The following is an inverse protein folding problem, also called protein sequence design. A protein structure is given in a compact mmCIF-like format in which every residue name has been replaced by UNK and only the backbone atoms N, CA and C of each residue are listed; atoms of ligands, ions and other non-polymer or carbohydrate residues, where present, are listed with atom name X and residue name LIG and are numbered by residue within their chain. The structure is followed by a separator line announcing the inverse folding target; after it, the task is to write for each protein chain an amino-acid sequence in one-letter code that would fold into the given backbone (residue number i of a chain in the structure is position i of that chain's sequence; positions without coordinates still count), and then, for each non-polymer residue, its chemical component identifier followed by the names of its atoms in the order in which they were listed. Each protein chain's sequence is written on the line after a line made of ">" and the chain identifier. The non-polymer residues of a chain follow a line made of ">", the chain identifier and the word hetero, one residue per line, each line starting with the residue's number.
data_IF_631379057104
#
_entry.id   IF_631379057104
#
_cell.length_a   1.000
_cell.length_b   1.000
_cell.length_c   1.000
_cell.angle_alpha   90.00
_cell.angle_beta   90.00
_cell.angle_gamma   90.00
#
_symmetry.space_group_name_H-M   'P 1'
#
loop_
_entity.id
_entity.type
_entity.pdbx_description
1 polymer ?
#
# COMPACT_ATOMS: atom_id res chain seq x y z
N UNK A 1 -34.85 60.55 13.82
CA UNK A 1 -35.86 61.51 13.91
C UNK A 1 -37.26 60.30 13.82
N UNK A 2 -38.15 60.31 14.75
CA UNK A 2 -39.64 59.64 14.71
C UNK A 2 -40.11 59.38 13.41
N UNK A 3 -40.57 58.38 13.01
CA UNK A 3 -41.87 58.31 13.36
C UNK A 3 -42.63 56.62 13.60
N UNK A 4 -43.36 56.26 14.29
CA UNK A 4 -44.12 54.86 14.47
C UNK A 4 -45.39 54.44 13.72
N UNK A 5 -46.05 53.26 13.70
CA UNK A 5 -47.51 53.74 14.09
C UNK A 5 -48.51 53.26 12.84
N UNK A 6 -49.34 52.25 12.65
CA UNK A 6 -49.54 51.11 13.07
C UNK A 6 -50.44 50.29 12.01
N UNK A 7 -50.84 49.31 12.42
CA UNK A 7 -52.12 48.51 12.05
C UNK A 7 -51.96 47.05 13.26
N UNK A 8 -53.29 47.27 14.22
CA UNK A 8 -53.95 45.92 15.06
C UNK A 8 -54.44 44.83 14.05
N UNK A 9 -54.45 43.92 14.62
CA UNK A 9 -55.64 42.76 14.79
C UNK A 9 -55.79 41.87 16.04
N UNK A 10 -56.83 42.35 16.86
CA UNK A 10 -56.61 41.28 17.93
C UNK A 10 -57.68 40.01 17.67
N UNK A 11 -57.21 39.08 18.49
CA UNK A 11 -57.63 38.07 19.53
C UNK A 11 -57.39 37.70 20.88
N UNK A 12 -58.07 38.47 21.60
CA UNK A 12 -57.99 37.71 22.81
C UNK A 12 -58.94 36.59 22.70
N UNK A 13 -58.54 35.68 24.06
CA UNK A 13 -59.49 35.24 24.74
C UNK A 13 -59.47 34.48 26.12
N UNK A 14 -59.30 34.66 27.08
CA UNK A 14 -58.62 35.13 28.63
C UNK A 14 -59.11 33.18 29.07
N UNK A 15 -59.03 32.72 30.02
CA UNK A 15 -59.25 32.55 31.55
C UNK A 15 -58.09 31.30 32.42
N UNK A 16 -57.40 31.76 33.38
CA UNK A 16 -57.97 31.90 34.92
C UNK A 16 -58.01 30.06 34.98
N UNK A 17 -57.27 29.94 35.95
CA UNK A 17 -57.78 29.59 37.34
C UNK A 17 -56.73 28.12 38.03
N UNK A 18 -55.58 28.70 38.60
CA UNK A 18 -55.55 28.38 40.41
C UNK A 18 -54.92 27.35 40.28
N UNK A 19 -53.69 26.92 41.26
CA UNK A 19 -53.57 26.34 42.38
C UNK A 19 -52.97 24.62 42.32
N UNK A 20 -51.92 24.43 42.92
CA UNK A 20 -51.34 24.10 44.06
C UNK A 20 -49.73 23.97 43.49
N UNK A 21 -49.52 24.29 45.03
CA UNK A 21 -47.94 24.13 45.57
C UNK A 21 -47.36 22.83 45.65
N UNK A 22 -46.03 23.03 44.78
CA UNK A 22 -44.78 22.33 45.67
C UNK A 22 -43.48 22.58 45.12
N UNK A 23 -42.92 23.30 45.87
CA UNK A 23 -42.09 23.80 46.29
C UNK A 23 -40.84 22.46 46.05
N UNK A 24 -39.98 22.10 44.96
CA UNK A 24 -38.82 21.56 45.80
C UNK A 24 -37.15 22.42 44.44
N UNK A 25 -36.40 23.04 45.03
CA UNK A 25 -34.99 23.55 44.72
C UNK A 25 -34.17 23.18 43.28
N UNK A 26 -33.65 23.46 42.41
CA UNK A 26 -33.10 23.11 41.68
C UNK A 26 -31.49 22.47 41.86
N UNK A 27 -31.38 21.31 41.19
CA UNK A 27 -29.86 20.48 41.69
C UNK A 27 -28.93 20.73 40.23
N UNK A 28 -28.42 21.62 40.45
CA UNK A 28 -27.06 22.08 39.82
C UNK A 28 -26.34 21.29 40.14
N UNK A 29 -25.76 20.81 39.27
CA UNK A 29 -24.26 20.10 38.83
C UNK A 29 -23.82 19.09 39.60
N UNK A 30 -23.25 18.13 38.33
CA UNK A 30 -22.37 17.19 38.03
C UNK A 30 -21.75 17.42 36.71
N UNK A 31 -20.23 18.10 36.49
CA UNK A 31 -19.74 18.11 35.32
C UNK A 31 -19.37 16.21 35.16
N UNK A 32 -19.86 15.68 33.60
CA UNK A 32 -19.23 14.52 33.20
C UNK A 32 -17.77 14.46 33.43
N UNK A 33 -17.05 13.80 34.54
CA UNK A 33 -15.83 13.29 34.43
C UNK A 33 -15.66 12.60 33.69
N UNK A 34 -15.09 12.92 32.61
CA UNK A 34 -13.90 11.95 31.21
C UNK A 34 -13.33 11.10 31.99
N UNK A 35 -12.75 10.10 31.59
CA UNK A 35 -12.71 9.23 32.76
C UNK A 35 -11.08 9.67 32.10
N UNK A 36 -10.64 10.07 33.32
CA UNK A 36 -8.96 10.34 33.65
C UNK A 36 -8.33 8.94 33.60
N UNK A 37 -7.78 8.67 32.32
CA UNK A 37 -6.82 7.54 32.04
C UNK A 37 -5.61 8.05 33.18
N UNK A 38 -5.40 7.42 34.28
CA UNK A 38 -4.57 7.62 35.03
C UNK A 38 -3.46 7.08 34.33
N UNK A 39 -2.42 8.04 33.21
CA UNK A 39 -1.47 7.14 32.75
C UNK A 39 -0.23 7.46 33.46
N UNK A 40 0.28 5.96 34.06
CA UNK A 40 0.88 6.19 35.26
C UNK A 40 2.53 6.83 34.92
N UNK A 41 3.03 7.61 35.90
CA UNK A 41 3.60 8.93 34.87
C UNK A 41 4.80 8.13 34.37
N UNK A 42 5.67 7.33 35.27
CA UNK A 42 7.00 6.51 34.73
C UNK A 42 6.70 5.45 33.63
N UNK A 43 5.05 5.28 32.49
CA UNK A 43 5.13 4.87 31.38
C UNK A 43 4.86 5.83 30.45
N UNK A 44 4.51 7.14 30.72
CA UNK A 44 4.90 8.09 29.80
C UNK A 44 6.22 8.38 29.33
N UNK A 45 7.31 8.13 30.28
CA UNK A 45 8.82 8.49 29.07
C UNK A 45 8.74 7.51 28.71
N UNK A 46 9.12 6.01 28.88
CA UNK A 46 8.89 5.07 27.89
C UNK A 46 8.04 5.58 26.41
N UNK A 47 6.78 5.61 26.79
CA UNK A 47 5.81 5.89 25.24
C UNK A 47 6.23 6.89 24.71
N UNK A 48 6.94 7.49 25.13
CA UNK A 48 7.19 8.88 23.87
C UNK A 48 9.13 8.71 23.78
N UNK A 49 9.79 7.84 24.27
CA UNK A 49 11.16 6.79 23.65
C UNK A 49 10.49 5.92 22.83
N UNK A 50 9.56 5.12 22.78
CA UNK A 50 8.93 4.52 21.95
C UNK A 50 8.51 4.92 20.67
N UNK A 51 7.70 5.89 20.94
CA UNK A 51 7.58 6.60 19.21
C UNK A 51 8.10 7.36 19.05
N UNK A 52 9.29 8.25 19.76
CA UNK A 52 10.27 8.83 19.01
C UNK A 52 11.17 7.65 18.44
N UNK A 53 11.83 6.63 19.01
CA UNK A 53 12.36 5.46 18.07
C UNK A 53 11.44 5.46 16.55
N UNK A 54 10.24 5.15 16.72
CA UNK A 54 9.64 4.56 15.66
C UNK A 54 9.23 6.20 14.60
N UNK A 55 9.26 7.61 15.23
CA UNK A 55 9.55 8.18 14.36
C UNK A 55 10.66 8.31 13.59
N UNK A 56 11.64 8.25 14.15
CA UNK A 56 12.47 8.13 12.99
C UNK A 56 13.34 6.97 12.59
N UNK A 57 12.38 6.18 12.43
CA UNK A 57 13.20 5.06 11.76
C UNK A 57 12.26 4.31 9.97
N UNK A 58 12.75 5.24 9.29
CA UNK A 58 13.01 4.93 7.77
C UNK A 58 12.68 3.35 7.63
N UNK A 59 11.14 3.51 7.59
CA UNK A 59 10.36 2.12 7.05
C UNK A 59 10.36 1.91 5.48
N UNK A 60 11.61 0.96 5.16
CA UNK A 60 11.81 0.76 3.60
C UNK A 60 11.28 -0.85 3.34
N UNK A 61 10.68 -1.16 2.31
CA UNK A 61 10.29 -2.64 2.23
C UNK A 61 9.62 -3.14 3.07
N UNK A 62 8.85 -2.42 3.72
CA UNK A 62 8.00 -3.07 5.00
C UNK A 62 6.83 -2.13 5.64
N UNK A 63 5.69 -2.67 3.84
CA UNK A 63 4.52 -2.12 4.30
C UNK A 63 3.63 -2.41 5.28
N UNK A 64 4.01 -3.50 5.98
CA UNK A 64 3.25 -4.24 7.51
C UNK A 64 3.78 -2.78 8.21
N UNK A 65 4.91 -2.48 8.35
CA UNK A 65 5.13 -1.63 9.41
C UNK A 65 4.44 -0.04 8.88
N UNK A 66 4.59 0.18 7.73
CA UNK A 66 3.76 1.84 7.32
C UNK A 66 2.13 1.30 7.69
N UNK A 67 1.65 0.32 7.65
CA UNK A 67 0.72 -0.01 7.69
C UNK A 67 -0.17 0.65 9.30
N UNK A 68 0.69 -0.21 10.54
CA UNK A 68 0.53 -0.16 11.41
C UNK A 68 1.04 1.05 12.63
N UNK A 69 2.01 2.02 11.91
CA UNK A 69 2.56 3.29 12.16
C UNK A 69 1.67 4.34 11.50
N UNK A 70 0.97 4.22 11.01
CA UNK A 70 -0.05 5.06 9.91
C UNK A 70 -0.63 6.57 10.81
N UNK A 71 -0.39 6.89 12.07
CA UNK A 71 -1.10 8.11 12.44
C UNK A 71 0.54 8.79 13.02
N UNK A 72 1.43 8.07 12.56
CA UNK A 72 3.08 9.01 12.87
C UNK A 72 3.74 9.35 11.51
N UNK A 73 3.47 11.09 11.74
CA UNK A 73 3.69 11.70 10.57
C UNK A 73 5.32 11.95 10.34
N UNK A 74 5.34 11.31 8.85
CA UNK A 74 6.42 10.74 8.46
C UNK A 74 7.33 12.39 8.25
N UNK A 75 8.95 12.71 8.59
CA UNK A 75 9.35 13.69 8.05
C UNK A 75 9.72 13.74 6.83
N UNK A 76 10.32 15.29 6.13
CA UNK A 76 10.27 15.21 4.87
C UNK A 76 11.30 14.57 3.90
N UNK A 77 12.53 14.39 5.34
CA UNK A 77 13.62 13.68 4.41
C UNK A 77 13.15 12.03 4.32
N UNK A 78 12.03 11.53 5.17
CA UNK A 78 11.42 10.31 4.74
C UNK A 78 10.81 9.94 3.48
N UNK A 79 9.95 11.14 3.55
CA UNK A 79 8.95 10.88 2.62
C UNK A 79 9.61 11.58 0.71
N UNK A 80 11.18 12.36 0.84
CA UNK A 80 12.13 12.17 -0.22
C UNK A 80 12.73 10.90 -0.41
N UNK A 81 13.36 10.20 0.76
CA UNK A 81 13.78 8.42 0.21
C UNK A 81 12.82 7.47 -0.34
N UNK A 82 11.55 8.08 0.53
CA UNK A 82 10.60 7.01 -0.21
C UNK A 82 10.20 7.33 -2.05
N UNK A 83 9.82 8.42 -2.26
CA UNK A 83 10.11 8.68 -3.47
C UNK A 83 11.21 8.54 -4.48
N UNK A 84 12.03 8.69 -4.11
CA UNK A 84 13.38 8.15 -4.55
C UNK A 84 13.37 6.47 -5.12
N UNK A 85 13.08 5.80 -3.64
CA UNK A 85 13.16 4.63 -4.17
C UNK A 85 12.03 3.96 -5.05
N UNK A 86 10.80 4.72 -4.55
CA UNK A 86 10.13 4.31 -5.69
C UNK A 86 9.75 4.67 -6.72
N UNK A 87 10.64 5.52 -7.38
CA UNK A 87 11.12 5.86 -8.63
C UNK A 87 11.92 4.47 -9.03
N UNK A 88 13.15 4.07 -8.24
CA UNK A 88 14.02 3.65 -8.43
C UNK A 88 13.57 2.08 -9.10
N UNK A 89 12.50 1.33 -7.57
CA UNK A 89 11.94 0.24 -7.89
C UNK A 89 11.13 0.32 -9.38
N UNK A 90 9.98 1.73 -9.21
CA UNK A 90 9.29 1.68 -11.03
C UNK A 90 10.36 1.64 -11.92
N UNK A 91 11.71 2.02 -11.88
CA UNK A 91 12.19 1.88 -13.41
C UNK A 91 12.92 0.71 -13.39
N UNK A 92 13.20 0.32 -12.38
CA UNK A 92 13.95 -1.39 -12.34
C UNK A 92 12.99 -2.21 -12.67
N UNK A 93 11.75 -2.36 -12.50
CA UNK A 93 10.80 -3.09 -12.72
C UNK A 93 10.64 -3.20 -14.20
N UNK A 94 9.70 -1.61 -15.14
CA UNK A 94 9.63 -0.99 -15.94
C UNK A 94 11.32 -2.18 -16.99
N UNK A 95 12.18 -1.54 -16.69
CA UNK A 95 13.65 -1.83 -17.27
C UNK A 95 13.39 -3.42 -17.54
N UNK A 96 13.55 -4.34 -16.79
CA UNK A 96 13.23 -5.56 -16.69
C UNK A 96 12.53 -6.39 -17.22
N UNK A 97 11.07 -5.52 -17.21
CA UNK A 97 9.84 -6.43 -18.21
C UNK A 97 10.38 -5.57 -20.17
N UNK A 98 10.91 -4.96 -19.91
CA UNK A 98 11.70 -3.78 -21.41
C UNK A 98 12.27 -5.03 -21.96
N UNK A 99 13.57 -4.53 -21.11
CA UNK A 99 14.70 -6.13 -21.97
C UNK A 99 13.92 -7.23 -22.28
N UNK A 100 13.01 -7.84 -21.40
CA UNK A 100 12.83 -9.40 -21.60
C UNK A 100 12.07 -8.96 -22.89
N UNK A 101 10.99 -8.09 -22.95
CA UNK A 101 10.20 -7.71 -24.04
C UNK A 101 11.05 -7.81 -25.46
N UNK A 102 12.18 -6.67 -25.23
CA UNK A 102 13.51 -7.22 -26.57
C UNK A 102 13.56 -8.20 -27.10
N UNK A 103 14.02 -9.29 -26.17
CA UNK A 103 14.88 -10.68 -26.00
C UNK A 103 13.74 -11.33 -26.44
N UNK A 104 12.04 -11.52 -26.42
CA UNK A 104 11.33 -12.13 -27.08
C UNK A 104 11.29 -11.67 -28.59
N UNK A 105 11.72 -10.82 -29.12
CA UNK A 105 11.23 -10.75 -30.42
C UNK A 105 12.68 -11.13 -31.73
N UNK A 106 12.23 -12.07 -32.08
CA UNK A 106 13.29 -12.88 -33.69
C UNK A 106 12.74 -11.59 -34.52
N UNK A 107 13.95 -11.81 -35.28
CA UNK A 107 13.76 -10.68 -36.75
C UNK A 107 13.54 -12.41 -37.73
N UNK A 108 12.64 -12.86 -38.46
CA UNK A 108 12.14 -14.04 -38.94
C UNK A 108 12.46 -13.63 -40.95
N UNK A 109 13.90 -13.73 -41.45
CA UNK A 109 13.48 -13.06 -43.19
C UNK A 109 12.16 -13.65 -43.55
N UNK A 110 11.77 -12.91 -44.31
CA UNK A 110 10.20 -13.00 -45.23
C UNK A 110 9.33 -12.68 -44.18
N UNK A 111 9.48 -13.13 -42.84
CA UNK A 111 7.72 -13.29 -42.12
C UNK A 111 7.70 -11.73 -41.29
N UNK A 112 9.28 -11.10 -41.17
CA UNK A 112 8.67 -9.69 -40.24
C UNK A 112 9.59 -10.20 -38.90
N UNK A 113 9.27 -9.14 -37.67
CA UNK A 113 9.28 -9.63 -36.34
C UNK A 113 8.10 -10.34 -35.93
N UNK A 114 8.62 -11.79 -35.66
CA UNK A 114 7.83 -12.43 -34.97
C UNK A 114 8.07 -12.22 -33.04
N UNK A 115 6.98 -12.05 -32.74
CA UNK A 115 7.51 -12.64 -30.82
C UNK A 115 7.07 -13.81 -30.69
N UNK A 116 8.22 -14.48 -29.44
CA UNK A 116 8.30 -15.39 -28.99
C UNK A 116 7.20 -15.65 -27.80
N UNK A 117 6.66 -14.05 -27.31
CA UNK A 117 5.57 -14.23 -26.22
C UNK A 117 4.41 -15.08 -25.79
N UNK A 118 5.16 -15.81 -24.76
CA UNK A 118 3.72 -16.55 -24.84
C UNK A 118 2.77 -16.42 -23.96
N UNK A 119 1.72 -16.77 -24.26
CA UNK A 119 0.28 -16.78 -23.42
C UNK A 119 0.22 -16.73 -21.87
N UNK A 120 1.15 -17.14 -21.57
CA UNK A 120 1.47 -17.47 -19.98
C UNK A 120 1.94 -15.67 -19.32
N UNK A 121 2.83 -15.27 -20.38
CA UNK A 121 3.70 -13.68 -20.20
C UNK A 121 2.35 -12.42 -19.79
N UNK A 122 1.20 -12.50 -21.16
CA UNK A 122 0.38 -12.18 -21.24
C UNK A 122 -0.67 -12.39 -20.09
N UNK A 123 -1.25 -13.06 -19.28
CA UNK A 123 -1.51 -13.25 -18.18
C UNK A 123 -0.70 -12.64 -17.21
N UNK A 124 0.23 -12.98 -17.04
CA UNK A 124 1.22 -12.58 -15.69
C UNK A 124 1.11 -10.91 -15.65
N UNK A 125 1.39 -10.39 -17.18
CA UNK A 125 0.94 -8.97 -16.83
C UNK A 125 0.11 -8.42 -16.16
N UNK A 126 -0.97 -8.96 -17.40
CA UNK A 126 -2.34 -8.48 -17.08
C UNK A 126 -3.08 -8.53 -15.33
N UNK A 127 -2.21 -9.68 -14.97
CA UNK A 127 -2.91 -10.23 -13.82
C UNK A 127 -2.11 -9.22 -12.50
N UNK A 128 -0.32 -8.73 -13.06
CA UNK A 128 0.33 -7.79 -12.40
C UNK A 128 0.13 -6.42 -12.16
N UNK A 129 -0.68 -5.88 -13.42
CA UNK A 129 -1.50 -4.32 -13.91
C UNK A 129 -2.85 -4.95 -12.64
N UNK A 130 -3.45 -5.47 -12.77
CA UNK A 130 -4.62 -5.62 -12.12
C UNK A 130 -4.14 -5.44 -10.77
N UNK A 131 -3.52 -6.42 -10.04
CA UNK A 131 -3.09 -6.01 -8.47
C UNK A 131 -2.75 -4.68 -8.14
N UNK A 132 -2.04 -3.71 -9.20
CA UNK A 132 -1.68 -2.96 -9.25
C UNK A 132 -2.55 -1.65 -9.32
N UNK A 133 -3.53 -1.94 -10.15
CA UNK A 133 -4.63 -1.19 -10.09
C UNK A 133 -5.77 -1.23 -8.91
N UNK A 134 -5.63 -2.29 -8.85
CA UNK A 134 -6.76 -2.54 -7.49
C UNK A 134 -5.94 -2.15 -5.87
N UNK A 135 -4.67 -2.04 -6.10
CA UNK A 135 -4.31 -0.91 -4.90
C UNK A 135 -4.20 -0.11 -5.02
N UNK A 136 -3.98 0.88 -6.18
CA UNK A 136 -4.44 2.35 -5.76
C UNK A 136 -5.87 2.96 -6.05
N UNK A 137 -6.68 1.66 -6.34
CA UNK A 137 -8.27 2.02 -6.24
C UNK A 137 -8.21 1.90 -4.65
N UNK A 138 -7.96 1.19 -3.81
CA UNK A 138 -8.14 0.90 -2.44
C UNK A 138 -7.53 2.29 -1.79
N UNK A 139 -5.89 2.09 -1.80
CA UNK A 139 -5.60 3.58 -1.37
C UNK A 139 -6.08 4.94 -1.62
N UNK A 140 -6.25 4.51 -3.33
CA UNK A 140 -7.46 6.48 -3.46
C UNK A 140 -8.71 6.31 -2.62
N UNK A 141 -9.18 5.40 -1.90
CA UNK A 141 -10.70 5.03 -1.18
C UNK A 141 -10.06 5.23 -0.32
N UNK A 142 -8.91 5.16 0.74
CA UNK A 142 -8.36 5.40 1.73
C UNK A 142 -8.43 7.15 2.38
N UNK A 143 -7.41 7.54 1.10
CA UNK A 143 -7.19 9.21 1.22
C UNK A 143 -8.07 9.88 1.08
N UNK A 144 -9.57 9.63 0.50
CA UNK A 144 -10.80 10.42 0.90
C UNK A 144 -11.28 10.09 2.40
N UNK A 145 -10.92 9.09 2.95
CA UNK A 145 -10.91 8.83 4.21
C UNK A 145 -10.45 9.72 5.26
N UNK A 146 -8.94 9.23 4.97
CA UNK A 146 -7.87 9.85 6.06
C UNK A 146 -7.01 10.94 5.11
N UNK A 147 -7.17 11.55 4.78
CA UNK A 147 -6.23 12.80 3.92
C UNK A 147 -4.76 13.04 4.53
N UNK A 148 -3.97 12.04 4.45
CA UNK A 148 -2.63 11.59 4.29
C UNK A 148 -1.88 11.76 3.15
N UNK A 149 -1.80 12.21 2.61
CA UNK A 149 -1.07 12.19 1.54
C UNK A 149 0.68 11.25 1.61
N UNK A 150 1.05 11.64 2.95
CA UNK A 150 2.45 10.98 3.16
C UNK A 150 2.60 9.65 3.60
N UNK A 151 1.28 9.24 3.89
CA UNK A 151 1.13 8.27 4.50
C UNK A 151 1.15 7.18 3.18
N UNK A 152 -0.05 7.36 2.37
CA UNK A 152 -0.26 6.79 0.82
C UNK A 152 0.76 6.76 0.35
N UNK A 153 1.90 7.68 -0.34
CA UNK A 153 2.98 8.05 -0.92
C UNK A 153 4.19 6.53 -0.27
N UNK A 154 4.39 6.76 1.49
CA UNK A 154 5.02 5.95 1.52
C UNK A 154 4.25 4.20 1.58
N UNK A 155 3.19 4.20 2.25
CA UNK A 155 2.32 2.71 1.71
C UNK A 155 2.83 2.32 0.31
N UNK A 156 2.33 3.02 -0.63
CA UNK A 156 2.94 2.73 -2.38
C UNK A 156 4.23 2.19 -2.60
N UNK A 157 5.08 2.99 -2.15
CA UNK A 157 6.18 2.83 -2.33
C UNK A 157 7.28 1.75 -1.86
N UNK A 158 6.53 1.30 -0.62
CA UNK A 158 7.05 0.19 0.51
C UNK A 158 6.43 -0.78 0.07
N UNK A 159 5.48 -0.97 -1.26
CA UNK A 159 4.88 -2.12 -2.05
C UNK A 159 5.53 -2.27 -2.54
N UNK A 160 5.76 -1.40 -3.94
CA UNK A 160 7.02 -1.44 -5.00
C UNK A 160 8.20 -2.08 -4.37
N UNK A 161 8.82 -1.03 -3.92
CA UNK A 161 10.07 -1.94 -3.09
C UNK A 161 10.46 -2.99 -2.53
N UNK A 162 9.24 -3.35 -1.59
CA UNK A 162 8.95 -4.81 -1.37
C UNK A 162 8.61 -6.02 -2.57
N UNK A 163 8.34 -5.30 -3.83
CA UNK A 163 7.58 -6.08 -4.91
C UNK A 163 9.24 -6.17 -5.61
N UNK A 164 9.88 -5.46 -5.55
CA UNK A 164 11.46 -5.48 -6.42
C UNK A 164 11.81 -6.63 -5.73
N UNK A 165 12.02 -5.94 -4.53
CA UNK A 165 13.11 -6.84 -3.81
C UNK A 165 12.98 -8.43 -3.96
N UNK A 166 11.87 -8.85 -3.64
CA UNK A 166 11.29 -10.65 -3.58
C UNK A 166 11.47 -10.34 -5.24
N UNK A 167 11.63 -9.88 -6.08
CA UNK A 167 11.70 -10.01 -7.56
C UNK A 167 12.97 -10.26 -7.60
N UNK A 168 13.91 -9.67 -7.09
CA UNK A 168 15.10 -9.97 -7.11
C UNK A 168 15.89 -11.03 -6.51
N UNK A 169 15.38 -10.84 -5.53
CA UNK A 169 15.56 -12.28 -4.62
C UNK A 169 15.39 -13.96 -5.52
N UNK A 170 14.14 -13.86 -6.31
CA UNK A 170 14.04 -14.81 -7.05
C UNK A 170 14.56 -14.77 -8.16
N UNK A 171 14.94 -13.62 -8.96
CA UNK A 171 16.13 -13.31 -10.36
C UNK A 171 17.15 -14.24 -9.66
N UNK A 172 18.17 -13.64 -8.71
CA UNK A 172 19.41 -14.32 -8.12
C UNK A 172 19.26 -15.45 -7.20
N UNK A 173 18.04 -15.92 -6.83
CA UNK A 173 17.92 -17.70 -7.07
C UNK A 173 17.84 -18.37 -8.08
N UNK A 174 16.76 -18.21 -9.25
CA UNK A 174 16.93 -19.04 -10.24
C UNK A 174 18.09 -18.75 -11.03
N UNK A 175 18.94 -17.21 -10.60
CA UNK A 175 20.30 -17.54 -11.61
C UNK A 175 21.53 -18.84 -11.29
N UNK A 176 21.32 -18.22 -9.39
CA UNK A 176 22.00 -19.33 -8.16
C UNK A 176 21.65 -20.80 -8.86
N UNK A 177 20.50 -21.14 -9.31
CA UNK A 177 20.13 -22.58 -9.32
C UNK A 177 20.44 -22.84 -11.09
N UNK A 178 20.89 -22.17 -11.64
CA UNK A 178 21.31 -22.55 -13.48
C UNK A 178 22.34 -22.55 -12.78
N UNK A 179 23.05 -21.73 -12.56
CA UNK A 179 24.60 -21.67 -11.99
C UNK A 179 25.06 -23.35 -11.16
N UNK A 180 24.42 -23.46 -10.08
CA UNK A 180 24.77 -24.93 -9.95
C UNK A 180 24.14 -26.06 -10.65
N UNK A 181 22.86 -26.28 -11.29
CA UNK A 181 23.12 -27.21 -12.65
C UNK A 181 24.09 -27.29 -13.62
N UNK A 182 24.64 -25.92 -14.25
CA UNK A 182 25.53 -26.29 -14.99
C UNK A 182 27.12 -26.64 -14.80
N UNK A 183 27.36 -26.42 -13.63
CA UNK A 183 28.51 -26.94 -12.80
C UNK A 183 28.47 -28.29 -12.22
N UNK A 184 27.19 -28.76 -12.18
CA UNK A 184 27.13 -30.27 -12.30
C UNK A 184 27.42 -31.15 -13.35
N UNK A 185 26.57 -30.33 -14.45
CA UNK A 185 26.77 -31.31 -15.69
C UNK A 185 27.64 -30.87 -16.35
N UNK A 186 28.49 -29.64 -16.10
CA UNK A 186 29.99 -29.75 -16.78
C UNK A 186 30.64 -28.71 -15.74
N UNK A 187 31.79 -29.60 -14.81
CA UNK A 187 32.44 -28.60 -13.65
C UNK A 187 33.82 -27.80 -14.09
N UNK A 188 33.71 -27.40 -15.62
CA UNK A 188 34.48 -26.59 -16.18
C UNK A 188 34.10 -25.21 -16.13
N UNK A 189 32.70 -25.09 -16.86
CA UNK A 189 31.87 -24.44 -17.03
C UNK A 189 32.13 -23.67 -18.58
N UNK A 190 33.02 -24.22 -19.14
CA UNK A 190 33.16 -24.21 -20.42
C UNK A 190 32.17 -23.82 -21.55
N UNK A 191 30.90 -24.33 -21.33
CA UNK A 191 29.81 -23.45 -21.94
C UNK A 191 28.89 -24.46 -21.23
N UNK A 192 28.02 -23.16 -20.67
CA UNK A 192 26.66 -22.65 -20.17
C UNK A 192 25.87 -23.52 -20.94
N UNK A 193 25.34 -24.61 -21.36
CA UNK A 193 24.48 -25.07 -22.24
C UNK A 193 22.80 -24.56 -21.70
N UNK A 194 22.26 -23.41 -21.67
CA UNK A 194 21.14 -23.45 -21.87
C UNK A 194 19.97 -23.94 -22.19
N UNK A 195 20.12 -24.61 -23.27
CA UNK A 195 18.92 -24.62 -24.47
C UNK A 195 17.97 -25.59 -23.66
N UNK A 196 18.50 -26.89 -22.73
CA UNK A 196 17.56 -27.57 -21.62
C UNK A 196 16.79 -26.93 -21.15
N UNK A 197 16.28 -25.76 -20.89
CA UNK A 197 15.86 -24.58 -20.28
C UNK A 197 14.60 -24.26 -21.60
N UNK A 198 14.97 -24.19 -22.92
CA UNK A 198 14.60 -23.00 -23.68
C UNK A 198 13.79 -23.84 -24.18
N UNK A 199 13.56 -25.16 -24.67
CA UNK A 199 12.94 -26.01 -25.46
C UNK A 199 11.58 -27.20 -24.79
N UNK A 200 10.22 -27.14 -25.07
CA UNK A 200 9.75 -28.35 -24.80
C UNK A 200 8.68 -28.39 -23.49
N UNK A 201 8.05 -29.26 -23.27
CA UNK A 201 7.12 -28.87 -22.01
C UNK A 201 7.65 -28.30 -20.66
N UNK A 202 8.83 -29.07 -20.62
CA UNK A 202 9.40 -28.69 -19.23
C UNK A 202 9.74 -27.46 -18.90
N UNK A 203 10.10 -26.24 -19.77
CA UNK A 203 10.42 -24.86 -20.20
C UNK A 203 8.79 -24.25 -19.70
N UNK A 204 7.93 -24.01 -20.89
CA UNK A 204 6.41 -24.38 -20.20
C UNK A 204 6.18 -24.35 -18.89
N UNK A 205 6.16 -25.37 -18.19
CA UNK A 205 6.00 -25.33 -16.80
C UNK A 205 7.15 -24.29 -16.49
N UNK A 206 8.24 -24.59 -16.41
CA UNK A 206 8.65 -23.75 -15.27
C UNK A 206 8.49 -22.00 -15.61
N UNK A 207 8.33 -21.76 -16.90
CA UNK A 207 7.56 -20.65 -17.10
C UNK A 207 6.35 -20.71 -16.08
N UNK A 208 5.56 -21.17 -16.34
CA UNK A 208 4.23 -20.92 -15.37
C UNK A 208 4.48 -20.88 -13.92
N UNK A 209 5.28 -21.91 -13.25
CA UNK A 209 5.74 -21.94 -12.07
C UNK A 209 6.04 -20.55 -11.67
N UNK A 210 6.98 -20.19 -12.73
CA UNK A 210 7.68 -18.57 -12.24
C UNK A 210 6.49 -17.79 -12.35
N UNK A 211 5.90 -17.54 -13.41
CA UNK A 211 4.92 -16.36 -13.18
C UNK A 211 3.96 -16.58 -12.36
N UNK A 212 3.64 -17.83 -11.90
CA UNK A 212 2.49 -17.97 -10.39
C UNK A 212 3.32 -17.45 -9.00
N UNK A 213 4.90 -17.91 -8.96
CA UNK A 213 5.18 -17.20 -7.86
C UNK A 213 5.23 -15.40 -7.92
N UNK A 214 5.89 -15.17 -9.32
CA UNK A 214 5.83 -13.81 -9.62
C UNK A 214 4.70 -12.97 -9.04
N UNK A 215 3.46 -13.10 -9.50
CA UNK A 215 2.12 -12.84 -8.94
C UNK A 215 1.75 -12.84 -7.67
N UNK A 216 2.39 -14.51 -6.95
CA UNK A 216 2.44 -14.43 -5.64
C UNK A 216 2.98 -13.28 -4.86
N UNK A 217 4.02 -12.66 -5.20
CA UNK A 217 4.73 -12.03 -4.88
C UNK A 217 4.20 -10.10 -5.19
N UNK A 218 3.83 -10.16 -6.17
CA UNK A 218 3.64 -9.08 -6.20
C UNK A 218 1.87 -8.91 -5.42
N UNK A 219 0.85 -9.95 -5.11
CA UNK A 219 -0.20 -9.93 -4.47
C UNK A 219 0.21 -9.74 -2.64
N UNK A 220 1.49 -10.07 -2.87
CA UNK A 220 1.45 -9.93 -1.21
C UNK A 220 2.19 -9.20 -0.62
N UNK A 221 3.07 -8.18 -1.66
CA UNK A 221 3.67 -6.96 -1.72
C UNK A 221 2.43 -5.93 -1.11
N UNK A 222 0.98 -6.16 -2.28
CA UNK A 222 0.58 -5.15 -2.33
C UNK A 222 -0.79 -5.72 -1.12
N UNK A 223 -0.95 -6.50 -0.48
CA UNK A 223 -2.24 -6.75 0.31
C UNK A 223 -2.62 -5.94 1.74
N UNK A 224 -1.74 -4.77 1.96
CA UNK A 224 -1.70 -3.96 2.89
C UNK A 224 -2.65 -2.66 2.05
N UNK A 225 -2.55 -2.07 0.89
CA UNK A 225 -3.18 -1.80 0.31
C UNK A 225 -4.69 -1.28 0.76
N UNK A 226 -5.51 -2.61 0.91
CA UNK A 226 -6.70 -3.13 0.74
C UNK A 226 -7.15 -3.51 2.28
N UNK A 227 -6.54 -3.06 3.10
CA UNK A 227 -6.72 -3.13 4.29
C UNK A 227 -7.54 -1.72 5.06
N UNK A 228 -8.73 -1.79 5.21
CA UNK A 228 -9.64 -0.71 5.38
C UNK A 228 -8.88 -0.27 7.10
N UNK A 229 -8.70 0.81 7.24
CA UNK A 229 -8.63 2.02 8.32
C UNK A 229 -9.57 1.65 9.34
N UNK A 230 -9.52 0.54 10.15
CA UNK A 230 -10.23 0.56 11.29
C UNK A 230 -9.99 1.38 12.28
N UNK A 231 -11.27 2.56 12.30
CA UNK A 231 -11.52 3.75 13.15
C UNK A 231 -11.10 3.12 14.86
#
# INVERSE_FOLDING_TARGET
>A
MEDLQPINDDKDCSDTFSGSKNLIVPEITQPQTTPLILVNPEQLPREIEFLRRHRNKTRLCDPKGVYEFRHIQQTWLQFLIQLMTLLISMACIVGLYYLYYLESKEIMVGVGEVSELTWIDAFEVVMIIGIIFMAIKNIAKQSQLHPQKRYCLAMFANCFNRMWLNTFCLHLSVLVLILSISAIQDPTLQSVNIEMFEEGSAADLANAVYSLVLITICFRAFRFCGKELTA
#
